data_IF_594271315597
#
_entry.id   IF_594271315597
#
_cell.length_a   1.000
_cell.length_b   1.000
_cell.length_c   1.000
_cell.angle_alpha   90.00
_cell.angle_beta   90.00
_cell.angle_gamma   90.00
#
_symmetry.space_group_name_H-M   'P 1'
#
loop_
_entity.id
_entity.type
_entity.pdbx_description
1 polymer ?
#
# COMPACT_ATOMS: atom_id res chain seq x y z
N UNK A 1 14.55 33.21 12.91
CA UNK A 1 14.39 31.78 12.20
C UNK A 1 13.73 30.90 12.91
N UNK A 2 14.31 30.39 13.98
CA UNK A 2 13.69 29.81 15.17
C UNK A 2 12.44 29.58 15.54
N UNK A 3 11.58 30.49 15.46
CA UNK A 3 9.78 30.87 15.51
C UNK A 3 9.18 30.65 14.34
N UNK A 4 9.99 30.57 13.08
CA UNK A 4 8.96 29.62 12.11
C UNK A 4 9.43 28.55 12.00
N UNK A 5 10.29 27.55 12.46
CA UNK A 5 10.23 26.55 12.58
C UNK A 5 9.44 25.83 13.97
N UNK A 6 9.13 26.69 14.66
CA UNK A 6 8.54 25.64 16.38
C UNK A 6 7.22 25.11 15.71
N UNK A 7 6.09 25.30 15.14
CA UNK A 7 5.25 24.94 14.75
C UNK A 7 5.76 23.06 14.05
N UNK A 8 6.37 23.31 13.41
CA UNK A 8 7.46 22.14 12.78
C UNK A 8 7.93 21.41 13.27
N UNK A 9 8.35 22.04 14.80
CA UNK A 9 8.73 21.00 15.82
C UNK A 9 8.04 20.57 16.60
N UNK A 10 6.75 21.05 17.06
CA UNK A 10 5.80 21.19 17.46
C UNK A 10 5.03 19.84 16.95
N UNK A 11 4.60 19.86 15.36
CA UNK A 11 4.03 18.70 15.17
C UNK A 11 4.94 17.32 14.97
N UNK A 12 6.68 17.62 14.74
CA UNK A 12 7.44 16.41 14.80
C UNK A 12 7.11 16.13 16.29
N UNK A 13 7.44 16.67 17.28
CA UNK A 13 6.64 16.16 18.78
C UNK A 13 5.14 15.86 19.19
N UNK A 14 4.48 15.33 18.60
CA UNK A 14 3.24 15.59 18.47
C UNK A 14 2.89 14.02 17.93
N UNK A 15 3.25 12.73 18.00
CA UNK A 15 3.23 11.61 17.15
C UNK A 15 1.85 11.67 16.70
N UNK A 16 0.84 11.38 18.03
CA UNK A 16 -0.77 11.48 17.63
C UNK A 16 -1.22 11.96 16.59
N UNK A 17 -0.46 12.74 16.29
CA UNK A 17 -0.82 14.13 15.08
C UNK A 17 -0.41 13.85 13.66
N UNK A 18 0.28 12.72 12.99
CA UNK A 18 1.17 12.50 12.03
C UNK A 18 0.33 11.33 11.67
N UNK A 19 0.36 11.60 10.25
CA UNK A 19 -0.47 10.77 8.80
C UNK A 19 -0.93 9.20 9.50
N UNK A 20 0.52 8.48 9.74
CA UNK A 20 0.37 7.12 10.49
C UNK A 20 -0.27 7.45 11.18
N UNK A 21 -0.48 7.90 12.42
CA UNK A 21 -1.27 7.74 13.69
C UNK A 21 -2.88 7.80 12.93
N UNK A 22 -3.38 8.81 12.40
CA UNK A 22 -4.06 8.85 12.02
C UNK A 22 -4.64 7.90 11.14
N UNK A 23 -4.00 7.38 10.42
CA UNK A 23 -3.99 6.04 9.51
C UNK A 23 -3.87 4.61 10.35
N UNK A 24 -3.97 4.73 11.76
CA UNK A 24 -3.82 3.27 12.80
C UNK A 24 -4.98 3.76 13.58
N UNK A 25 -5.21 4.81 13.48
CA UNK A 25 -6.89 4.88 14.40
C UNK A 25 -7.77 4.44 13.71
N UNK A 26 -7.65 5.10 12.10
CA UNK A 26 -8.90 4.66 11.29
C UNK A 26 -8.68 3.17 11.24
N UNK A 27 -7.61 2.31 10.42
CA UNK A 27 -7.53 0.98 10.66
C UNK A 27 -8.26 0.17 11.98
N UNK A 28 -8.42 0.79 12.65
CA UNK A 28 -8.02 0.11 14.63
C UNK A 28 -9.89 -0.06 14.65
N UNK A 29 -10.43 1.16 14.23
CA UNK A 29 -11.81 1.30 14.08
C UNK A 29 -12.47 1.23 13.08
N UNK A 30 -11.99 1.11 11.80
CA UNK A 30 -12.52 0.10 10.89
C UNK A 30 -12.40 -1.71 11.11
N UNK A 31 -11.95 -1.82 12.26
CA UNK A 31 -11.45 -3.16 12.29
C UNK A 31 -10.90 -4.10 10.79
N UNK A 32 -10.12 -3.21 10.20
CA UNK A 32 -9.44 -3.45 8.92
C UNK A 32 -8.40 -5.03 9.04
N UNK A 33 -8.14 -5.84 8.36
CA UNK A 33 -7.56 -6.75 8.67
C UNK A 33 -6.61 -7.08 7.35
N UNK A 34 -6.89 -6.22 6.55
CA UNK A 34 -6.16 -6.43 5.00
C UNK A 34 -5.69 -4.93 4.41
N UNK A 35 -4.72 -4.54 4.21
CA UNK A 35 -4.44 -3.03 3.83
C UNK A 35 -3.40 -2.76 2.69
N UNK A 36 -3.43 -1.71 2.06
CA UNK A 36 -2.66 -1.59 1.31
C UNK A 36 -2.82 0.06 0.95
N UNK A 37 -1.54 0.93 0.04
CA UNK A 37 -1.73 2.22 0.05
C UNK A 37 -0.64 2.23 -1.37
N UNK A 38 -1.17 3.16 -2.19
CA UNK A 38 -0.95 3.38 -3.10
C UNK A 38 -0.13 4.58 -3.37
N UNK A 39 1.23 4.65 -3.05
CA UNK A 39 1.78 5.67 -3.27
C UNK A 39 3.33 5.13 -3.06
N UNK A 40 4.51 6.21 -3.08
CA UNK A 40 6.01 6.20 -3.55
C UNK A 40 5.85 6.11 -1.82
N UNK A 41 5.32 6.83 -0.76
CA UNK A 41 5.89 6.97 0.68
C UNK A 41 5.91 5.95 1.13
N UNK A 42 6.93 5.10 1.73
CA UNK A 42 7.36 3.74 2.50
C UNK A 42 6.36 4.22 3.57
N UNK A 43 6.53 5.41 4.42
CA UNK A 43 6.01 5.43 5.90
C UNK A 43 4.49 4.63 5.94
N UNK A 44 3.71 5.00 4.47
CA UNK A 44 2.54 4.29 4.73
C UNK A 44 2.29 3.07 4.62
N UNK A 45 3.03 2.17 4.07
CA UNK A 45 3.30 1.06 4.20
C UNK A 45 3.98 0.62 5.79
N UNK A 46 5.04 0.41 5.57
CA UNK A 46 5.98 -0.52 7.09
C UNK A 46 5.67 -0.21 8.41
N UNK A 47 5.92 1.28 9.14
CA UNK A 47 5.27 1.77 10.19
C UNK A 47 4.03 1.32 10.68
N UNK A 48 2.99 1.58 9.35
CA UNK A 48 1.51 1.32 9.69
C UNK A 48 1.19 -0.02 9.94
N UNK A 49 1.45 -0.88 8.90
CA UNK A 49 1.51 -2.20 9.18
C UNK A 49 1.83 -3.08 10.46
N UNK A 50 3.19 -2.49 11.11
CA UNK A 50 3.89 -3.09 12.02
C UNK A 50 2.63 -2.65 13.53
N UNK A 51 2.42 -1.56 13.56
CA UNK A 51 1.68 -0.58 14.56
C UNK A 51 0.35 -1.18 14.82
N UNK A 52 -0.17 -1.60 13.47
CA UNK A 52 -1.65 -2.33 13.01
C UNK A 52 -1.82 -3.53 13.84
N UNK A 53 -1.01 -4.18 13.25
CA UNK A 53 -1.09 -6.06 12.73
C UNK A 53 -1.90 -6.13 11.79
N UNK A 54 -2.50 -5.01 10.68
CA UNK A 54 -2.87 -5.62 9.51
C UNK A 54 -2.56 -6.05 8.76
N UNK A 55 -2.58 -7.48 7.79
CA UNK A 55 -2.07 -7.76 6.89
C UNK A 55 -1.58 -6.64 5.57
N UNK A 56 -0.40 -6.69 4.55
CA UNK A 56 -0.29 -5.44 3.40
C UNK A 56 -0.42 -6.71 2.37
N UNK A 57 -1.40 -6.17 1.91
CA UNK A 57 -1.96 -6.71 0.40
C UNK A 57 -1.71 -6.35 -0.69
N UNK A 58 -0.15 -6.33 -1.23
CA UNK A 58 0.50 -6.15 -2.00
C UNK A 58 2.34 -6.50 -2.01
N UNK A 59 2.58 -7.08 -3.07
CA UNK A 59 4.48 -7.65 -2.83
C UNK A 59 5.30 -6.68 -2.64
N UNK A 60 5.12 -5.29 -3.31
CA UNK A 60 5.41 -4.31 -2.95
C UNK A 60 5.25 -3.01 -1.80
N UNK A 61 5.87 -2.90 -1.16
CA UNK A 61 6.03 -2.26 0.17
C UNK A 61 5.54 -0.53 -0.22
N UNK A 62 5.66 0.05 -1.29
CA UNK A 62 5.43 1.22 -2.24
C UNK A 62 5.94 0.89 -3.77
N UNK A 63 4.92 2.11 -4.28
CA UNK A 63 4.66 2.16 -5.69
C UNK A 63 5.79 2.85 -6.52
N UNK A 64 7.24 2.82 -5.77
CA UNK A 64 8.12 2.81 -6.96
C UNK A 64 8.55 2.22 -7.96
N UNK A 65 8.31 0.85 -7.47
CA UNK A 65 8.55 0.00 -8.65
C UNK A 65 7.40 0.13 -9.81
N UNK A 66 6.42 0.66 -9.61
CA UNK A 66 4.93 0.67 -10.64
C UNK A 66 5.63 2.23 -11.41
N UNK A 67 6.05 3.01 -11.15
CA UNK A 67 6.59 4.51 -11.11
C UNK A 67 7.69 4.05 -12.29
N UNK A 68 8.81 3.40 -11.46
CA UNK A 68 10.28 3.21 -12.48
C UNK A 68 9.89 2.66 -13.83
N UNK A 69 8.40 1.41 -13.84
CA UNK A 69 8.01 0.79 -15.23
C UNK A 69 7.36 1.78 -15.77
N UNK A 70 6.24 2.72 -15.23
CA UNK A 70 5.80 3.79 -16.41
C UNK A 70 6.97 4.53 -17.01
N UNK A 71 7.80 5.40 -16.33
CA UNK A 71 8.80 6.02 -16.59
C UNK A 71 9.46 5.37 -17.70
N UNK A 72 9.98 4.04 -17.37
CA UNK A 72 10.94 3.11 -18.47
C UNK A 72 10.32 3.41 -19.64
N UNK A 73 9.27 2.51 -19.84
CA UNK A 73 8.11 2.75 -20.85
C UNK A 73 7.77 4.14 -21.84
N UNK A 74 8.04 5.36 -21.01
CA UNK A 74 8.15 6.14 -22.16
C UNK A 74 9.55 6.41 -23.19
N UNK A 75 10.41 5.78 -22.72
CA UNK A 75 11.66 5.69 -23.54
C UNK A 75 12.20 4.09 -24.07
N UNK A 76 11.62 3.28 -23.65
CA UNK A 76 11.70 2.14 -24.17
C UNK A 76 10.30 1.06 -23.87
N UNK A 77 9.36 1.21 -24.71
CA UNK A 77 8.20 0.38 -24.95
C UNK A 77 8.12 -0.96 -24.97
N UNK A 78 9.15 -1.62 -24.82
CA UNK A 78 8.92 -3.01 -24.41
C UNK A 78 9.41 -3.34 -22.91
N UNK A 79 9.66 -2.19 -22.27
CA UNK A 79 10.20 -2.53 -20.86
C UNK A 79 9.03 -3.15 -19.58
N UNK A 80 7.59 -3.05 -20.46
CA UNK A 80 6.48 -3.66 -19.82
C UNK A 80 6.44 -5.02 -19.98
N UNK A 81 6.89 -5.82 -20.48
CA UNK A 81 7.02 -7.41 -20.98
C UNK A 81 8.26 -7.94 -19.76
N UNK A 82 9.04 -7.03 -19.60
CA UNK A 82 10.34 -7.64 -18.65
C UNK A 82 10.04 -7.59 -17.28
N UNK A 83 9.45 -6.04 -17.19
CA UNK A 83 8.73 -6.14 -15.68
C UNK A 83 7.40 -5.70 -15.51
N UNK A 84 6.28 -6.48 -15.59
CA UNK A 84 4.76 -5.74 -15.63
C UNK A 84 4.06 -5.50 -14.50
N UNK A 85 5.20 -4.85 -13.56
CA UNK A 85 4.85 -3.84 -12.50
C UNK A 85 3.64 -3.79 -12.45
N UNK A 86 2.62 -2.98 -13.22
CA UNK A 86 1.23 -2.67 -12.72
C UNK A 86 0.42 -3.61 -13.10
N UNK A 87 0.85 -5.05 -13.68
CA UNK A 87 -0.12 -6.12 -13.73
C UNK A 87 0.27 -7.09 -12.22
N UNK A 88 1.48 -7.00 -11.95
CA UNK A 88 1.33 -7.38 -10.33
C UNK A 88 1.04 -6.93 -9.24
N UNK A 89 0.83 -5.43 -9.25
CA UNK A 89 0.09 -4.87 -8.48
C UNK A 89 -1.64 -4.84 -8.61
N UNK A 90 -1.88 -4.49 -9.87
CA UNK A 90 -3.27 -5.22 -10.54
C UNK A 90 -4.10 -6.52 -9.70
N UNK A 91 -3.08 -7.61 -9.93
CA UNK A 91 -3.32 -8.92 -9.21
C UNK A 91 -3.53 -9.39 -7.88
N UNK A 92 -2.28 -8.69 -7.16
CA UNK A 92 -2.22 -8.63 -5.84
C UNK A 92 -3.33 -7.94 -5.41
N UNK A 93 -3.81 -6.84 -5.52
CA UNK A 93 -5.06 -5.75 -4.88
C UNK A 93 -6.01 -6.88 -5.39
N UNK A 94 -6.44 -7.46 -6.44
CA UNK A 94 -7.74 -8.16 -6.65
C UNK A 94 -7.38 -9.56 -5.46
N UNK A 95 -6.47 -10.63 -5.36
CA UNK A 95 -6.42 -11.65 -4.83
C UNK A 95 -6.51 -11.43 -3.58
N UNK A 96 -5.89 -10.16 -3.09
CA UNK A 96 -5.23 -9.67 -1.59
C UNK A 96 -6.60 -9.05 -1.27
N UNK A 97 -7.51 -8.38 -1.81
CA UNK A 97 -8.94 -7.97 -1.65
C UNK A 97 -8.71 -7.04 -0.52
N UNK A 98 -8.01 -5.66 -0.36
CA UNK A 98 -7.26 -5.20 1.08
C UNK A 98 -9.11 -4.60 1.64
N UNK A 99 -9.24 -4.45 2.53
CA UNK A 99 -10.40 -4.11 3.77
C UNK A 99 -9.98 -2.57 3.45
N UNK A 100 -9.19 -2.13 3.63
CA UNK A 100 -8.50 -0.25 3.43
C UNK A 100 -7.27 -0.79 2.35
N UNK A 101 -8.11 0.29 1.19
CA UNK A 101 -7.11 1.02 0.24
C UNK A 101 -6.74 2.59 0.43
N UNK A 102 -5.64 3.16 0.21
CA UNK A 102 -5.25 4.44 0.47
C UNK A 102 -4.19 4.80 -0.62
N UNK A 103 -5.07 6.37 -1.32
CA UNK A 103 -4.84 6.88 -2.62
C UNK A 103 -3.73 8.02 -1.99
N UNK A 104 -2.77 7.91 -2.48
CA UNK A 104 -1.91 9.63 -2.00
C UNK A 104 -2.27 10.28 -3.70
N UNK A 105 -2.76 11.49 -3.28
CA UNK A 105 -3.60 12.57 -4.14
C UNK A 105 -2.46 13.51 -4.31
N UNK A 106 -1.27 13.70 -3.56
CA UNK A 106 -0.33 14.62 -3.53
C UNK A 106 0.53 14.37 -4.47
N UNK A 107 0.91 12.70 -5.21
CA UNK A 107 1.53 12.45 -6.47
C UNK A 107 0.69 12.90 -7.85
N UNK A 108 1.29 12.66 -8.66
CA UNK A 108 1.37 12.93 -9.99
C UNK A 108 0.38 11.83 -10.83
N UNK A 109 0.77 11.01 -10.52
CA UNK A 109 0.44 9.47 -11.02
C UNK A 109 -1.02 8.50 -10.52
N UNK A 110 -1.93 8.81 -11.28
CA UNK A 110 -3.12 8.59 -11.35
C UNK A 110 -3.20 6.76 -10.98
N UNK A 111 -2.52 6.41 -9.59
CA UNK A 111 -2.95 5.34 -9.50
C UNK A 111 -4.02 4.00 -10.07
N UNK A 112 -4.92 4.59 -9.99
CA UNK A 112 -6.39 4.05 -10.26
C UNK A 112 -6.88 3.54 -11.19
N UNK A 113 -6.84 5.07 -12.65
CA UNK A 113 -6.57 4.87 -13.92
C UNK A 113 -5.97 4.12 -14.56
N UNK A 114 -4.52 3.90 -14.10
CA UNK A 114 -3.50 3.05 -14.17
C UNK A 114 -3.64 1.84 -14.36
N UNK A 115 -3.99 1.12 -13.23
CA UNK A 115 -4.40 -0.27 -12.93
C UNK A 115 -5.50 -0.52 -13.56
N UNK A 116 -6.45 0.11 -13.98
CA UNK A 116 -8.23 -0.26 -14.68
C UNK A 116 -7.99 0.24 -15.48
N UNK A 117 -6.83 0.47 -16.39
CA UNK A 117 -6.69 0.57 -17.69
C UNK A 117 -5.80 -0.87 -18.17
N UNK A 118 -4.92 -1.38 -17.08
CA UNK A 118 -4.00 -2.21 -17.12
C UNK A 118 -4.74 -4.15 -16.90
N UNK A 119 -5.98 -4.00 -16.43
CA UNK A 119 -6.50 -5.15 -16.01
C UNK A 119 -8.00 -4.54 -15.31
N UNK A 120 -8.87 -5.29 -16.46
CA UNK A 120 -10.16 -4.72 -15.95
C UNK A 120 -10.70 -5.58 -14.73
N UNK A 121 -10.08 -6.91 -14.33
CA UNK A 121 -10.43 -7.31 -13.13
C UNK A 121 -10.14 -6.34 -11.83
N UNK A 122 -9.06 -5.72 -11.89
CA UNK A 122 -8.94 -4.88 -10.71
C UNK A 122 -9.88 -3.36 -10.88
N UNK A 123 -10.14 -2.70 -12.09
CA UNK A 123 -10.99 -2.01 -12.39
C UNK A 123 -12.46 -2.06 -11.96
N UNK A 124 -12.88 -3.68 -11.66
CA UNK A 124 -14.76 -4.47 -11.06
C UNK A 124 -14.11 -4.25 -9.69
N UNK A 125 -13.10 -4.39 -9.56
CA UNK A 125 -12.72 -5.06 -8.13
C UNK A 125 -12.83 -3.26 -7.29
N UNK A 126 -12.05 -2.75 -7.44
CA UNK A 126 -12.00 -0.85 -6.89
C UNK A 126 -13.49 -0.82 -7.15
N UNK A 127 -14.78 -0.80 -8.24
CA UNK A 127 -15.78 -0.24 -7.93
C UNK A 127 -16.64 -0.67 -6.68
N UNK A 128 -15.82 -1.46 -5.65
CA UNK A 128 -16.52 -2.21 -4.81
C UNK A 128 -15.93 -1.38 -3.76
N UNK A 129 -15.00 -0.01 -3.68
CA UNK A 129 -14.43 0.49 -2.60
C UNK A 129 -15.71 1.94 -2.59
N UNK A 130 -15.50 2.39 -1.68
CA UNK A 130 -16.17 3.61 -1.73
C UNK A 130 -14.83 4.62 -0.28
N UNK A 131 -15.11 5.42 -0.31
CA UNK A 131 -14.32 6.73 -0.09
C UNK A 131 -14.69 6.76 1.54
N UNK A 132 -13.99 6.47 2.68
CA UNK A 132 -14.48 6.71 4.07
C UNK A 132 -13.79 7.87 4.63
N UNK A 133 -12.60 8.21 4.76
CA UNK A 133 -11.56 9.32 4.82
C UNK A 133 -11.10 10.26 4.08
N UNK A 134 -10.75 11.37 4.01
CA UNK A 134 -9.75 12.07 3.18
C UNK A 134 -8.84 13.25 4.24
N UNK A 135 -7.35 12.89 4.61
CA UNK A 135 -6.45 13.90 5.21
C UNK A 135 -5.14 14.07 4.55
N UNK A 136 -4.40 14.23 4.85
CA UNK A 136 -3.01 15.24 4.51
C UNK A 136 -2.67 14.53 3.49
N UNK A 137 -3.93 14.97 2.00
CA UNK A 137 -3.66 14.85 1.02
C UNK A 137 -3.82 12.79 0.31
N UNK A 138 -4.02 12.17 1.27
CA UNK A 138 -4.70 10.84 1.54
C UNK A 138 -6.14 10.91 0.70
N UNK A 139 -6.61 9.77 0.73
CA UNK A 139 -8.31 9.43 0.48
C UNK A 139 -7.98 7.39 0.50
N UNK A 140 -8.67 7.70 1.55
CA UNK A 140 -8.91 6.38 2.10
C UNK A 140 -9.97 5.37 1.82
N UNK A 141 -10.01 4.46 1.21
CA UNK A 141 -11.19 3.71 0.48
C UNK A 141 -11.57 2.71 1.56
N UNK A 142 -12.78 1.97 1.44
CA UNK A 142 -13.36 0.61 2.16
C UNK A 142 -13.61 0.06 1.22
N UNK A 143 -13.38 -1.14 1.56
CA UNK A 143 -14.38 -2.27 0.73
C UNK A 143 -15.37 -2.33 1.48
N UNK A 144 -16.68 -2.43 0.66
CA UNK A 144 -17.97 -2.40 0.52
C UNK A 144 -19.11 -4.09 0.70
N UNK A 145 -18.16 -4.70 0.26
CA UNK A 145 -19.45 -6.58 -0.50
C UNK A 145 -18.82 -7.19 0.96
N UNK A 146 -19.66 -7.67 0.96
CA UNK A 146 -20.37 -9.07 1.96
C UNK A 146 -19.62 -10.41 1.76
N UNK A 147 -19.06 -9.80 0.02
CA UNK A 147 -18.32 -11.28 -0.68
C UNK A 147 -17.18 -10.70 -0.54
N UNK A 148 -16.66 -11.59 0.33
CA UNK A 148 -15.44 -11.66 0.71
C UNK A 148 -14.44 -12.20 -0.55
N UNK A 149 -13.47 -10.85 -1.18
CA UNK A 149 -12.96 -11.42 -2.86
C UNK A 149 -12.39 -12.89 -2.07
N UNK A 150 -12.27 -14.07 -2.83
CA UNK A 150 -11.89 -15.33 -2.68
C UNK A 150 -10.65 -15.50 -1.37
N UNK A 151 -11.11 -16.04 -0.50
CA UNK A 151 -10.59 -15.80 0.91
C UNK A 151 -8.89 -16.52 0.21
N UNK A 152 -7.87 -15.71 1.02
CA UNK A 152 -6.30 -15.50 1.01
C UNK A 152 -5.74 -15.41 0.44
N UNK A 153 -4.56 -14.84 0.20
CA UNK A 153 -3.03 -15.56 -0.23
C UNK A 153 -2.54 -15.91 0.67
N UNK A 154 -2.12 -17.32 0.92
CA UNK A 154 -0.83 -17.56 1.88
C UNK A 154 0.33 -16.77 1.46
N UNK A 155 0.60 -15.43 2.58
CA UNK A 155 1.86 -15.51 2.97
C UNK A 155 2.35 -16.84 3.63
N UNK A 156 3.79 -17.64 2.75
CA UNK A 156 4.23 -18.61 3.41
C UNK A 156 4.98 -17.44 4.63
N UNK A 157 4.99 -17.99 5.93
CA UNK A 157 6.25 -17.82 7.11
C UNK A 157 6.99 -18.59 6.65
N UNK A 158 8.04 -17.70 6.19
CA UNK A 158 9.62 -18.34 5.81
C UNK A 158 9.76 -18.69 7.39
N UNK A 159 9.95 -20.28 7.80
CA UNK A 159 10.46 -20.89 8.79
C UNK A 159 12.03 -19.86 8.95
N UNK A 160 12.61 -19.74 9.66
CA UNK A 160 13.53 -19.59 9.07
C UNK A 160 14.41 -20.79 10.46
N UNK A 161 14.96 -21.95 9.87
CA UNK A 161 14.88 -22.85 10.90
C UNK A 161 17.02 -22.24 10.13
N UNK A 162 17.32 -22.14 11.49
CA UNK A 162 18.31 -21.92 11.71
C UNK A 162 19.25 -23.52 12.51
N UNK A 163 20.19 -24.16 11.44
CA UNK A 163 20.66 -25.19 11.88
C UNK A 163 21.49 -25.64 10.61
N UNK A 164 22.95 -25.16 11.10
CA UNK A 164 24.25 -26.45 10.73
C UNK A 164 25.67 -25.62 11.62
N UNK A 165 25.67 -26.35 12.66
CA UNK A 165 26.78 -26.25 12.99
C UNK A 165 27.84 -26.96 11.56
N UNK A 166 28.96 -26.24 11.90
CA UNK A 166 30.04 -27.20 11.16
C UNK A 166 30.95 -28.06 12.06
N UNK A 167 30.72 -28.57 12.22
CA UNK A 167 31.72 -30.18 12.46
C UNK A 167 33.05 -30.50 11.74
N UNK A 168 33.49 -29.95 11.83
CA UNK A 168 35.12 -31.11 11.70
C UNK A 168 36.56 -29.99 12.43
N UNK A 169 37.71 -30.65 12.51
CA UNK A 169 38.34 -31.45 12.06
C UNK A 169 38.58 -33.26 12.36
#
# INVERSE_FOLDING_TARGET
AAERLRPQVELACSPELSTEARLEKLIRRERAKTYVAFSEWIALGFPVVNNTGVVWASRFDSMWALKGELWRARFDPDAHKEWPVRRWVARDFVAGCPDLAVVDSRESLNYIAVLSVSDPAFASAWSQYRQIAAFDGLRVYKHQGSVHCSRRPRIAEAKITADASPSSP
#
